data_IF_606119641739
#
_entry.id   IF_606119641739
#
_cell.length_a   1.000
_cell.length_b   1.000
_cell.length_c   1.000
_cell.angle_alpha   90.00
_cell.angle_beta   90.00
_cell.angle_gamma   90.00
#
_symmetry.space_group_name_H-M   'P 1'
#
loop_
_entity.id
_entity.type
_entity.pdbx_description
1 polymer ?
#
# COMPACT_ATOMS: atom_id res chain seq x y z
N UNK A 1 -10.30 -10.15 20.51
CA UNK A 1 -9.66 -8.85 19.36
C UNK A 1 -8.58 -9.76 18.63
N UNK A 2 -9.17 -9.56 17.61
CA UNK A 2 -8.22 -10.41 16.24
C UNK A 2 -7.29 -9.26 15.51
N UNK A 3 -5.85 -9.77 15.22
CA UNK A 3 -5.09 -9.39 15.21
C UNK A 3 -4.25 -10.05 13.73
N UNK A 4 -4.72 -10.88 13.40
CA UNK A 4 -4.64 -11.98 12.49
C UNK A 4 -4.50 -11.35 10.99
N UNK A 5 -3.35 -11.31 10.24
CA UNK A 5 -2.97 -10.55 9.00
C UNK A 5 -3.08 -9.05 8.95
N UNK A 6 -3.03 -8.91 10.21
CA UNK A 6 -2.93 -7.02 10.49
C UNK A 6 -1.69 -6.87 10.55
N UNK A 7 -0.83 -5.57 9.78
CA UNK A 7 0.14 -4.67 10.87
C UNK A 7 0.10 -3.90 11.56
N UNK A 8 0.40 -4.39 12.77
CA UNK A 8 0.54 -4.08 14.22
C UNK A 8 1.89 -3.49 14.96
N UNK A 9 2.38 -2.50 15.20
CA UNK A 9 3.45 -1.70 16.33
C UNK A 9 2.59 -1.89 17.63
N UNK A 10 3.95 -2.60 18.34
CA UNK A 10 3.34 -2.81 19.74
C UNK A 10 4.71 -2.22 20.72
N UNK A 11 4.65 -1.66 21.60
CA UNK A 11 5.31 -0.85 22.48
C UNK A 11 5.29 -1.18 23.95
N UNK A 12 6.59 -1.83 24.56
CA UNK A 12 6.78 -2.05 25.98
C UNK A 12 7.96 -2.74 26.47
N UNK A 13 8.24 -2.68 27.38
CA UNK A 13 9.63 -3.24 27.74
C UNK A 13 9.62 -5.11 27.06
N UNK A 14 10.74 -5.37 27.16
CA UNK A 14 11.47 -6.30 26.93
C UNK A 14 11.53 -7.47 28.36
N UNK A 15 10.90 -8.64 28.26
CA UNK A 15 10.29 -9.21 29.58
C UNK A 15 11.45 -10.70 29.38
N UNK A 16 11.90 -10.78 28.26
CA UNK A 16 12.54 -12.40 27.90
C UNK A 16 12.75 -12.77 26.73
N UNK A 17 12.75 -14.17 26.43
CA UNK A 17 13.05 -14.90 25.76
C UNK A 17 12.16 -16.20 25.54
N UNK A 18 11.51 -16.81 24.44
CA UNK A 18 10.94 -18.09 24.77
C UNK A 18 11.60 -19.00 23.49
N UNK A 19 12.10 -19.94 23.52
CA UNK A 19 12.14 -21.00 22.55
C UNK A 19 11.25 -21.48 21.77
N UNK A 20 11.42 -21.55 20.70
CA UNK A 20 10.71 -21.87 19.41
C UNK A 20 10.97 -22.35 18.50
N UNK A 21 10.09 -22.61 17.11
CA UNK A 21 10.88 -22.74 15.84
C UNK A 21 10.32 -21.69 14.80
N UNK A 22 10.99 -21.41 13.72
CA UNK A 22 10.66 -20.96 12.20
C UNK A 22 10.27 -22.14 11.44
N UNK A 23 9.57 -22.75 10.88
CA UNK A 23 9.21 -23.96 10.12
C UNK A 23 9.98 -25.10 11.04
N UNK A 24 10.92 -25.67 10.75
CA UNK A 24 11.68 -26.89 10.95
C UNK A 24 12.70 -26.31 11.72
N UNK A 25 13.22 -25.24 12.15
CA UNK A 25 14.30 -24.85 12.43
C UNK A 25 14.32 -23.96 13.96
N UNK A 26 14.72 -24.11 15.23
CA UNK A 26 14.95 -23.47 16.35
C UNK A 26 15.22 -22.56 16.19
N UNK A 27 14.52 -21.13 17.28
CA UNK A 27 14.07 -20.00 17.24
C UNK A 27 13.88 -19.24 18.42
N UNK A 28 14.83 -18.53 18.71
CA UNK A 28 14.00 -17.66 20.05
C UNK A 28 13.97 -16.69 20.04
N UNK A 29 12.27 -16.48 20.24
CA UNK A 29 11.39 -15.29 20.23
C UNK A 29 11.79 -14.82 21.40
N UNK A 30 11.51 -13.03 21.08
CA UNK A 30 12.01 -11.97 22.11
C UNK A 30 10.51 -12.47 23.18
N UNK A 31 10.31 -12.21 24.43
CA UNK A 31 9.32 -11.73 25.34
C UNK A 31 8.96 -10.44 25.41
N UNK A 32 8.15 -9.80 25.17
CA UNK A 32 7.58 -8.26 25.82
C UNK A 32 6.57 -8.07 26.28
N UNK A 33 6.40 -7.43 26.99
CA UNK A 33 4.78 -6.97 27.62
C UNK A 33 4.49 -5.65 26.98
N UNK A 34 3.49 -6.11 26.12
CA UNK A 34 2.27 -4.91 25.65
C UNK A 34 1.84 -4.39 26.08
N UNK A 35 1.90 -2.69 26.66
CA UNK A 35 1.78 -1.90 27.04
C UNK A 35 0.82 -0.89 26.26
N UNK A 36 0.72 -0.81 25.11
CA UNK A 36 0.54 -0.12 24.14
C UNK A 36 0.43 -0.33 22.62
N UNK A 37 -0.71 -0.67 21.81
CA UNK A 37 -0.23 -1.18 20.33
C UNK A 37 -1.12 -0.14 19.41
N UNK A 38 -0.42 0.12 18.04
CA UNK A 38 -1.03 0.50 17.07
C UNK A 38 -1.54 -0.53 15.96
N UNK A 39 -2.47 -0.16 15.34
CA UNK A 39 -3.43 -1.51 14.64
C UNK A 39 -3.44 -0.42 13.22
N UNK A 40 -2.16 -0.87 12.12
CA UNK A 40 -2.61 -0.05 10.85
C UNK A 40 -3.56 -1.02 9.82
N UNK A 41 -4.39 0.06 9.06
CA UNK A 41 -5.15 -0.02 7.89
C UNK A 41 -4.35 -0.05 6.57
N UNK A 42 -4.39 -1.50 6.15
CA UNK A 42 -4.13 -1.58 4.85
C UNK A 42 -5.06 -0.69 3.86
N UNK A 43 -4.72 0.10 2.89
CA UNK A 43 -5.19 0.27 1.83
C UNK A 43 -4.63 0.24 0.60
N UNK A 44 -5.13 -0.33 -0.31
CA UNK A 44 -4.77 -0.55 -1.55
C UNK A 44 -5.27 0.60 -2.38
N UNK A 45 -4.79 1.39 -3.12
CA UNK A 45 -4.83 2.51 -4.12
C UNK A 45 -4.45 2.23 -5.48
N UNK A 46 -5.16 2.49 -6.58
CA UNK A 46 -5.00 2.11 -7.80
C UNK A 46 -4.61 3.95 -7.97
N UNK A 47 -3.48 3.80 -8.58
CA UNK A 47 -3.05 5.42 -8.95
C UNK A 47 -3.08 4.81 -10.89
N UNK A 48 -4.59 6.19 -11.56
CA UNK A 48 -4.61 6.22 -12.63
C UNK A 48 -3.00 6.51 -13.26
N UNK A 49 -2.75 5.95 -14.69
CA UNK A 49 -1.77 6.93 -15.03
C UNK A 49 -2.21 8.30 -15.22
N UNK A 50 -1.43 9.06 -15.70
CA UNK A 50 -1.76 10.32 -16.11
C UNK A 50 -2.47 10.85 -17.11
N UNK A 51 -3.64 11.27 -17.52
CA UNK A 51 -4.55 11.95 -18.44
C UNK A 51 -3.90 12.29 -19.99
N UNK A 52 -4.24 11.90 -20.38
CA UNK A 52 -3.37 12.27 -21.73
C UNK A 52 -3.73 14.04 -22.12
N UNK A 53 -2.02 14.60 -21.86
CA UNK A 53 -2.08 15.76 -21.35
C UNK A 53 -1.92 16.64 -23.50
N UNK A 54 -3.05 17.78 -23.75
CA UNK A 54 -2.36 17.84 -25.03
C UNK A 54 -1.16 18.48 -25.10
N UNK A 55 -0.63 18.65 -26.07
CA UNK A 55 1.02 19.13 -25.92
C UNK A 55 0.71 20.70 -26.05
N UNK A 56 -0.14 21.26 -26.65
CA UNK A 56 -0.76 22.97 -26.64
C UNK A 56 -1.69 23.35 -25.59
N UNK A 57 -1.63 22.64 -24.66
CA UNK A 57 -2.85 23.12 -23.62
C UNK A 57 -4.05 23.48 -24.37
N UNK A 58 -4.90 23.27 -25.66
CA UNK A 58 -6.05 23.75 -25.91
C UNK A 58 -6.97 22.70 -25.44
N UNK A 59 -7.14 22.84 -23.69
CA UNK A 59 -8.26 22.08 -22.49
C UNK A 59 -9.45 21.95 -23.92
N UNK A 60 -9.89 21.01 -23.68
CA UNK A 60 -11.31 20.54 -23.88
C UNK A 60 -12.46 21.51 -24.81
N UNK A 61 -12.24 21.87 -26.13
CA UNK A 61 -13.30 22.48 -26.74
C UNK A 61 -13.97 21.54 -27.54
N UNK A 62 -14.93 20.73 -26.92
CA UNK A 62 -15.99 19.93 -27.86
C UNK A 62 -15.98 19.93 -29.13
N UNK A 63 -15.52 19.07 -29.80
CA UNK A 63 -16.13 19.12 -31.42
C UNK A 63 -16.88 17.78 -31.64
N UNK A 64 -17.83 17.58 -31.90
CA UNK A 64 -18.80 16.44 -31.98
C UNK A 64 -19.28 15.77 -32.85
N UNK A 65 -17.96 15.48 -33.87
CA UNK A 65 -17.79 14.49 -34.69
C UNK A 65 -16.24 14.02 -35.51
N UNK A 66 -15.54 13.36 -35.02
CA UNK A 66 -14.62 12.12 -35.58
C UNK A 66 -13.17 12.82 -35.78
N UNK A 67 -12.48 11.85 -35.35
CA UNK A 67 -11.17 11.02 -34.99
C UNK A 67 -10.13 11.38 -34.00
N UNK A 68 -10.04 10.64 -33.35
CA UNK A 68 -8.92 10.68 -31.75
C UNK A 68 -7.99 11.48 -32.28
N UNK A 69 -7.34 12.84 -31.71
CA UNK A 69 -6.17 13.15 -30.96
C UNK A 69 -5.30 12.46 -30.97
N UNK A 70 -4.18 12.38 -31.12
CA UNK A 70 -2.39 12.27 -30.45
C UNK A 70 -2.16 12.50 -29.87
N UNK A 71 -2.87 11.97 -28.49
CA UNK A 71 -2.60 12.25 -26.69
C UNK A 71 -1.26 10.78 -27.04
N UNK A 72 -0.40 11.26 -26.57
CA UNK A 72 0.73 10.34 -25.93
C UNK A 72 -0.13 9.51 -24.49
N UNK A 73 -1.16 8.38 -24.84
CA UNK A 73 -1.09 7.28 -23.91
C UNK A 73 0.02 6.28 -23.62
N UNK A 74 0.40 7.00 -22.06
CA UNK A 74 0.69 6.11 -21.15
C UNK A 74 0.26 4.77 -21.13
N UNK A 75 0.37 3.59 -22.10
CA UNK A 75 -0.27 2.33 -21.62
C UNK A 75 0.09 1.58 -20.49
N UNK A 76 0.86 2.18 -19.59
CA UNK A 76 1.14 1.58 -18.13
C UNK A 76 0.13 0.87 -17.28
N UNK A 77 0.35 -0.48 -16.64
CA UNK A 77 -0.67 -0.84 -15.99
C UNK A 77 -1.06 -0.17 -14.86
N UNK A 78 -2.37 0.58 -14.14
CA UNK A 78 -2.60 0.90 -13.01
C UNK A 78 -1.07 0.54 -11.91
N UNK A 79 -0.86 1.16 -11.23
CA UNK A 79 0.19 0.73 -10.04
C UNK A 79 -0.73 0.84 -8.71
N UNK A 80 -0.59 -0.38 -8.41
CA UNK A 80 -1.34 -0.77 -7.45
C UNK A 80 -0.30 -0.45 -6.16
N UNK A 81 -0.38 0.34 -5.39
CA UNK A 81 0.27 0.57 -4.27
C UNK A 81 -0.33 0.23 -2.83
N UNK A 82 0.36 -0.67 -2.29
CA UNK A 82 -0.24 -1.12 -0.62
C UNK A 82 0.14 -0.20 0.01
N UNK A 83 -0.38 0.74 0.68
CA UNK A 83 0.06 1.85 1.82
C UNK A 83 -0.91 1.33 3.36
N UNK A 84 -0.01 1.54 3.98
CA UNK A 84 -0.14 1.46 5.32
C UNK A 84 -1.09 3.31 5.90
N UNK A 85 -2.13 3.48 6.39
CA UNK A 85 -2.80 4.32 6.81
C UNK A 85 -3.42 4.05 8.16
N UNK A 86 -3.28 5.33 8.97
CA UNK A 86 -3.74 5.21 10.55
C UNK A 86 -5.32 4.67 11.45
#
# INVERSE_FOLDING_TARGET
MDFRGQLVTVVGPITGTVDGKIGNTPYKFMLMQATGYKRWHLVQQVVMPPQPIDPWFYGGRAWPYGYGGWGWYNPGPAEVQTIVTE
#
